data_IF_803261210107
#
_entry.id   IF_803261210107
#
_cell.length_a   1.000
_cell.length_b   1.000
_cell.length_c   1.000
_cell.angle_alpha   90.00
_cell.angle_beta   90.00
_cell.angle_gamma   90.00
#
_symmetry.space_group_name_H-M   'P 1'
#
loop_
_entity.id
_entity.type
_entity.pdbx_description
1 polymer ?
#
# COMPACT_ATOMS: atom_id res chain seq x y z
N UNK A 1 13.03 -7.10 -12.28
CA UNK A 1 12.17 -7.78 -12.78
C UNK A 1 11.37 -6.97 -14.29
N UNK A 2 11.08 -5.88 -14.13
CA UNK A 2 10.92 -5.04 -15.51
C UNK A 2 12.19 -4.74 -16.58
N UNK A 3 13.20 -4.87 -15.71
CA UNK A 3 14.30 -4.94 -16.75
C UNK A 3 15.03 -5.93 -17.54
N UNK A 4 15.04 -6.89 -16.99
CA UNK A 4 14.97 -8.54 -17.51
C UNK A 4 13.81 -8.77 -18.48
N UNK A 5 12.88 -8.30 -18.56
CA UNK A 5 11.70 -8.89 -19.58
C UNK A 5 12.48 -7.38 -20.69
N UNK A 6 12.33 -6.06 -20.54
CA UNK A 6 12.77 -5.15 -21.02
C UNK A 6 14.49 -5.48 -21.92
N UNK A 7 15.07 -5.91 -21.43
CA UNK A 7 16.17 -6.33 -22.35
C UNK A 7 16.13 -7.43 -22.83
N UNK A 8 15.11 -8.28 -22.77
CA UNK A 8 15.33 -9.47 -23.51
C UNK A 8 16.19 -11.07 -22.59
N UNK A 9 16.82 -10.41 -21.38
CA UNK A 9 18.13 -11.07 -20.73
C UNK A 9 17.10 -12.42 -20.78
N UNK A 10 18.01 -13.79 -20.62
CA UNK A 10 17.95 -15.27 -20.37
C UNK A 10 17.12 -15.27 -18.72
N UNK A 11 16.14 -15.12 -18.66
CA UNK A 11 15.84 -15.28 -16.85
C UNK A 11 16.08 -16.70 -16.52
N UNK A 12 16.20 -17.61 -17.54
CA UNK A 12 16.46 -19.19 -17.50
C UNK A 12 18.26 -19.05 -16.62
N UNK A 13 19.20 -18.53 -17.04
CA UNK A 13 20.33 -17.81 -16.94
C UNK A 13 20.72 -17.48 -15.85
N UNK A 14 19.76 -16.50 -15.22
CA UNK A 14 20.14 -15.82 -13.85
C UNK A 14 19.15 -16.81 -12.82
N UNK A 15 18.20 -17.81 -12.60
CA UNK A 15 17.13 -18.45 -12.04
C UNK A 15 18.06 -18.27 -10.47
N UNK A 16 19.30 -18.53 -10.38
CA UNK A 16 19.60 -18.93 -8.95
C UNK A 16 20.03 -18.07 -8.43
N UNK A 17 21.08 -16.85 -9.39
CA UNK A 17 20.93 -15.79 -9.01
C UNK A 17 19.79 -14.73 -8.31
N UNK A 18 18.51 -14.79 -9.26
CA UNK A 18 17.30 -14.13 -8.99
C UNK A 18 16.31 -14.67 -7.67
N UNK A 19 16.72 -16.09 -7.25
CA UNK A 19 15.81 -16.45 -5.89
C UNK A 19 16.63 -15.89 -5.07
N UNK A 20 18.29 -16.17 -4.97
CA UNK A 20 18.82 -16.03 -3.85
C UNK A 20 18.24 -13.70 -3.19
N UNK A 21 18.59 -13.50 -5.04
CA UNK A 21 18.06 -11.63 -4.64
C UNK A 21 16.46 -11.29 -4.13
N UNK A 22 16.08 -11.67 -4.60
CA UNK A 22 14.41 -11.95 -4.07
C UNK A 22 14.03 -12.42 -2.89
N UNK A 23 14.72 -13.79 -2.11
CA UNK A 23 14.54 -14.81 -1.08
C UNK A 23 15.11 -12.82 0.10
N UNK A 24 16.68 -12.76 -0.27
CA UNK A 24 16.98 -11.86 0.41
C UNK A 24 16.19 -10.40 0.89
N UNK A 25 15.34 -10.08 -0.17
CA UNK A 25 14.53 -8.88 -0.59
C UNK A 25 13.15 -8.92 0.91
N UNK A 26 12.83 -10.31 0.44
CA UNK A 26 12.09 -10.73 1.31
C UNK A 26 12.20 -10.49 2.79
N UNK A 27 12.99 -11.37 3.03
CA UNK A 27 13.44 -11.26 4.38
C UNK A 27 13.80 -9.58 5.19
N UNK A 28 14.40 -9.19 4.16
CA UNK A 28 14.28 -7.57 4.37
C UNK A 28 13.30 -7.12 5.05
N UNK A 29 12.16 -6.73 4.05
CA UNK A 29 10.76 -6.56 4.39
C UNK A 29 10.01 -7.19 5.65
N UNK A 30 10.19 -8.29 5.62
CA UNK A 30 9.68 -8.97 6.89
C UNK A 30 10.95 -8.66 8.33
N UNK A 31 12.06 -8.74 8.32
CA UNK A 31 13.23 -8.35 9.47
C UNK A 31 12.79 -6.83 9.72
N UNK A 32 12.11 -5.86 8.88
CA UNK A 32 11.97 -4.28 9.37
C UNK A 32 10.24 -3.94 10.15
N UNK A 33 9.72 -5.35 10.09
CA UNK A 33 8.49 -5.52 11.06
C UNK A 33 7.30 -4.21 10.63
N UNK A 34 7.55 -3.73 8.87
CA UNK A 34 6.61 -2.84 8.89
C UNK A 34 5.39 -3.51 7.92
N UNK A 35 4.34 -4.00 8.74
CA UNK A 35 3.11 -4.59 8.53
C UNK A 35 2.28 -4.33 6.86
N UNK A 36 2.36 -2.93 6.85
CA UNK A 36 1.60 -2.74 5.55
C UNK A 36 2.70 -2.90 4.18
N UNK A 37 4.22 -2.94 4.22
CA UNK A 37 4.72 -3.19 3.36
C UNK A 37 4.74 -4.83 2.97
N UNK A 38 4.62 -5.71 4.16
CA UNK A 38 4.47 -7.05 4.08
C UNK A 38 3.04 -7.66 3.79
N UNK A 39 2.15 -6.59 3.60
CA UNK A 39 0.60 -7.02 2.96
C UNK A 39 1.03 -7.05 1.64
N UNK A 40 1.55 -5.73 1.35
CA UNK A 40 1.72 -5.26 -0.07
C UNK A 40 2.63 -6.39 -0.76
N UNK A 41 3.54 -6.32 -0.03
CA UNK A 41 4.70 -7.46 -0.22
C UNK A 41 4.08 -9.07 -1.16
N UNK A 42 3.63 -9.76 -0.09
CA UNK A 42 2.52 -10.70 -0.56
C UNK A 42 1.19 -10.52 -1.65
N UNK A 43 0.75 -9.45 -1.31
CA UNK A 43 -0.04 -9.19 -2.83
C UNK A 43 0.79 -9.08 -4.45
N UNK A 44 1.69 -8.48 -3.97
CA UNK A 44 2.90 -7.94 -5.38
C UNK A 44 3.54 -9.89 -5.52
N UNK A 45 3.63 -10.72 -5.00
CA UNK A 45 4.01 -11.90 -5.27
C UNK A 45 2.79 -13.01 -5.73
N UNK A 46 1.50 -12.58 -5.03
CA UNK A 46 0.27 -13.26 -5.34
C UNK A 46 -0.05 -13.03 -6.91
N UNK A 47 0.14 -11.60 -7.25
CA UNK A 47 -0.32 -11.53 -8.52
C UNK A 47 1.05 -11.93 -9.96
N UNK A 48 2.18 -11.86 -9.10
CA UNK A 48 3.01 -12.23 -10.03
C UNK A 48 2.90 -13.70 -10.42
N UNK A 49 2.31 -14.30 -9.46
CA UNK A 49 2.88 -15.78 -9.41
C UNK A 49 1.29 -16.41 -10.35
N UNK A 50 0.44 -15.51 -10.38
CA UNK A 50 -1.04 -15.89 -10.73
C UNK A 50 -1.02 -15.35 -12.54
N UNK A 51 -0.28 -14.05 -12.85
CA UNK A 51 -0.40 -13.66 -14.42
C UNK A 51 0.70 -14.18 -14.58
N UNK A 52 2.29 -14.54 -14.38
CA UNK A 52 4.03 -14.38 -14.79
C UNK A 52 4.34 -15.92 -14.60
N UNK A 53 3.86 -16.72 -15.99
CA UNK A 53 4.64 -17.81 -15.34
C UNK A 53 6.05 -18.20 -15.61
N UNK A 54 6.53 -17.05 -16.38
CA UNK A 54 8.02 -17.32 -16.37
C UNK A 54 8.64 -17.03 -15.02
N UNK A 55 8.17 -15.98 -14.21
CA UNK A 55 8.77 -15.78 -12.42
C UNK A 55 7.98 -16.51 -11.43
N UNK A 56 7.10 -17.76 -11.93
CA UNK A 56 6.47 -18.79 -11.05
C UNK A 56 7.26 -19.14 -9.98
N UNK A 57 8.56 -20.17 -10.51
CA UNK A 57 9.41 -20.83 -9.89
C UNK A 57 10.10 -19.87 -9.17
N UNK A 58 10.54 -18.43 -9.33
CA UNK A 58 11.56 -17.87 -8.92
C UNK A 58 10.89 -17.79 -7.20
N UNK A 59 9.51 -16.79 -7.50
CA UNK A 59 8.71 -16.09 -6.16
C UNK A 59 7.93 -17.47 -5.64
N UNK A 60 7.89 -18.48 -6.47
CA UNK A 60 7.66 -19.39 -4.90
C UNK A 60 8.39 -20.49 -4.08
N UNK A 61 9.75 -20.29 -4.80
CA UNK A 61 10.69 -20.57 -4.22
C UNK A 61 11.03 -19.72 -2.69
N UNK A 62 11.60 -18.11 -3.25
CA UNK A 62 12.04 -17.51 -2.60
C UNK A 62 10.77 -17.11 -1.36
N UNK A 63 9.40 -17.46 -1.77
CA UNK A 63 8.24 -17.35 -0.67
C UNK A 63 8.37 -18.65 0.10
N UNK A 64 9.31 -19.75 -0.16
CA UNK A 64 9.16 -20.79 0.56
C UNK A 64 10.33 -20.56 1.48
N UNK A 65 11.40 -19.79 0.87
CA UNK A 65 12.64 -19.70 1.83
C UNK A 65 12.35 -18.70 2.80
N UNK A 66 11.54 -17.70 2.63
CA UNK A 66 11.10 -16.42 3.50
C UNK A 66 10.22 -17.32 4.48
N UNK A 67 9.32 -18.08 4.19
CA UNK A 67 8.60 -19.03 5.64
C UNK A 67 9.36 -19.46 6.45
N UNK A 68 10.35 -20.72 5.69
CA UNK A 68 11.33 -21.46 6.68
C UNK A 68 12.05 -19.93 7.49
N UNK A 69 12.49 -19.40 6.93
CA UNK A 69 13.18 -18.48 7.64
C UNK A 69 12.27 -17.56 8.93
N UNK A 70 10.90 -17.41 8.46
CA UNK A 70 9.97 -16.64 9.88
C UNK A 70 9.46 -17.99 11.01
N UNK A 71 9.87 -19.27 10.09
CA UNK A 71 9.93 -20.17 11.09
C UNK A 71 11.36 -20.50 12.22
N UNK A 72 12.32 -20.13 11.36
CA UNK A 72 13.39 -20.28 12.25
C UNK A 72 13.65 -19.03 13.22
N UNK A 73 12.88 -17.83 12.85
CA UNK A 73 12.66 -16.92 13.97
C UNK A 73 11.95 -16.65 15.05
N UNK A 74 10.86 -17.69 14.51
CA UNK A 74 10.16 -18.20 16.20
C UNK A 74 10.45 -18.88 16.65
N UNK A 75 11.31 -19.95 16.04
CA UNK A 75 11.66 -21.04 16.74
C UNK A 75 13.00 -20.74 18.19
N UNK A 76 13.90 -19.98 17.07
CA UNK A 76 15.17 -18.78 18.31
C UNK A 76 14.71 -18.37 18.92
N UNK A 77 13.01 -17.93 19.42
CA UNK A 77 12.62 -16.72 20.29
C UNK A 77 13.58 -15.37 20.50
N UNK A 78 13.58 -14.75 19.66
CA UNK A 78 14.16 -13.79 19.39
C UNK A 78 13.25 -12.33 20.79
N UNK A 79 12.55 -12.96 21.36
CA UNK A 79 11.90 -12.46 22.57
C UNK A 79 10.92 -11.13 21.88
N UNK A 80 10.81 -10.12 22.61
CA UNK A 80 9.99 -8.67 22.41
C UNK A 80 9.95 -7.89 20.71
N UNK A 81 11.65 -8.19 20.40
CA UNK A 81 12.13 -7.44 19.36
C UNK A 81 11.35 -8.62 18.09
N UNK A 82 11.58 -9.98 17.99
CA UNK A 82 11.14 -10.14 16.93
C UNK A 82 9.68 -10.23 16.19
N UNK A 83 10.26 -9.69 14.58
CA UNK A 83 9.39 -9.13 13.73
C UNK A 83 7.94 -9.85 13.59
N UNK A 84 7.90 -11.35 13.94
CA UNK A 84 6.70 -11.94 14.30
C UNK A 84 5.93 -11.55 14.67
N UNK A 85 5.94 -11.21 16.37
CA UNK A 85 5.40 -10.43 17.40
C UNK A 85 4.57 -9.24 16.93
N UNK A 86 5.32 -8.73 16.03
CA UNK A 86 4.95 -6.90 15.17
C UNK A 86 4.07 -7.41 14.10
N UNK A 87 4.50 -8.38 13.24
CA UNK A 87 3.65 -8.22 12.63
C UNK A 87 2.45 -9.21 12.24
N UNK A 88 2.12 -10.52 13.29
CA UNK A 88 1.14 -11.12 13.45
C UNK A 88 0.57 -10.71 14.90
N UNK A 89 1.45 -11.00 15.95
CA UNK A 89 0.72 -10.61 17.37
C UNK A 89 -0.32 -9.80 17.08
N UNK A 90 0.76 -8.32 17.43
CA UNK A 90 0.11 -7.19 17.27
C UNK A 90 -1.10 -6.65 16.45
N UNK A 91 -1.12 -7.25 15.31
CA UNK A 91 -1.84 -7.13 14.52
C UNK A 91 -3.29 -7.67 14.84
N UNK A 92 -2.96 -9.25 15.02
CA UNK A 92 -4.07 -9.79 15.62
C UNK A 92 -4.53 -9.63 16.68
N UNK A 93 -4.27 -8.99 17.57
CA UNK A 93 -4.67 -7.94 18.77
C UNK A 93 -5.31 -7.15 18.52
N UNK A 94 -5.06 -6.16 17.70
CA UNK A 94 -5.58 -4.99 17.59
C UNK A 94 -6.38 -5.72 16.36
N UNK A 95 -7.06 -6.24 16.00
CA UNK A 95 -7.97 -6.83 14.99
C UNK A 95 -9.42 -7.82 16.03
N UNK A 96 -8.85 -8.16 17.16
CA UNK A 96 -9.38 -9.08 18.27
C UNK A 96 -9.83 -8.19 19.06
N UNK A 97 -9.51 -7.22 19.86
CA UNK A 97 -9.35 -6.45 20.95
C UNK A 97 -10.88 -5.48 20.65
N UNK A 98 -11.81 -6.11 20.88
CA UNK A 98 -13.16 -5.15 21.18
C UNK A 98 -13.04 -4.64 22.52
N UNK A 99 -12.40 -5.06 23.29
CA UNK A 99 -12.59 -4.38 24.63
C UNK A 99 -11.43 -2.88 24.52
N UNK A 100 -12.39 -1.77 23.97
CA UNK A 100 -12.56 -0.78 24.63
C UNK A 100 -11.68 -0.21 26.24
N UNK A 101 -10.44 -0.35 26.03
CA UNK A 101 -9.91 0.01 27.50
C UNK A 101 -10.70 1.54 27.96
N UNK A 102 -11.50 1.04 28.38
CA UNK A 102 -12.43 2.64 29.18
C UNK A 102 -11.57 2.94 30.55
N UNK A 103 -9.99 2.78 30.49
CA UNK A 103 -9.30 3.50 31.35
C UNK A 103 -9.05 4.96 30.88
N UNK A 104 -8.46 5.42 29.28
CA UNK A 104 -8.49 6.14 29.03
C UNK A 104 -9.82 7.11 28.97
N UNK A 105 -10.19 7.34 29.62
CA UNK A 105 -11.05 8.57 30.23
C UNK A 105 -10.89 10.24 29.03
N UNK A 106 -10.22 9.78 27.94
CA UNK A 106 -10.10 11.07 27.17
C UNK A 106 -11.27 11.37 25.94
N UNK A 107 -12.26 12.23 26.52
CA UNK A 107 -13.23 12.83 26.52
C UNK A 107 -12.84 13.59 25.13
N UNK A 108 -13.24 13.17 23.85
CA UNK A 108 -13.25 13.84 22.95
C UNK A 108 -14.74 14.73 22.20
N UNK A 109 -14.27 16.18 23.26
CA UNK A 109 -15.67 16.57 22.93
C UNK A 109 -15.81 17.00 21.28
N UNK A 110 -15.53 15.96 20.31
CA UNK A 110 -16.20 16.07 19.06
C UNK A 110 -17.35 15.04 19.72
N UNK A 111 -18.56 15.60 18.73
CA UNK A 111 -19.88 14.47 18.82
C UNK A 111 -19.32 13.26 17.58
N UNK A 112 -18.60 12.30 17.85
CA UNK A 112 -18.11 11.42 17.06
C UNK A 112 -18.83 10.23 17.64
N UNK A 113 -19.53 9.88 18.44
CA UNK A 113 -19.98 8.71 19.09
C UNK A 113 -21.40 8.57 18.06
N UNK A 114 -21.47 9.04 17.14
CA UNK A 114 -22.68 8.48 16.33
C UNK A 114 -22.13 7.92 15.16
N UNK A 115 -20.95 7.93 14.54
CA UNK A 115 -20.54 7.83 13.55
C UNK A 115 -19.21 6.65 13.80
N UNK A 116 -18.62 6.29 15.18
CA UNK A 116 -17.98 5.33 15.62
C UNK A 116 -17.63 4.15 15.93
N UNK A 117 -19.08 4.02 16.11
CA UNK A 117 -19.76 2.59 17.33
C UNK A 117 -19.88 1.44 16.56
N UNK A 118 -19.80 1.23 15.17
CA UNK A 118 -20.17 -0.13 14.70
C UNK A 118 -18.65 -0.52 13.56
N UNK A 119 -18.14 0.02 13.20
CA UNK A 119 -17.03 0.00 12.04
C UNK A 119 -15.70 0.39 12.79
N UNK A 120 -15.02 -0.76 13.36
CA UNK A 120 -13.27 -0.77 13.44
C UNK A 120 -12.68 -1.22 12.34
N UNK A 121 -12.25 -0.38 11.26
CA UNK A 121 -11.74 -1.09 10.30
C UNK A 121 -9.74 -0.64 10.31
N UNK A 122 -9.79 -0.11 11.06
CA UNK A 122 -8.14 0.08 11.52
C UNK A 122 -7.84 0.62 12.88
N UNK A 123 -6.37 0.86 13.04
CA UNK A 123 -6.36 1.26 14.75
C UNK A 123 -7.01 2.67 15.05
N UNK A 124 -6.51 2.42 16.37
CA UNK A 124 -7.36 3.93 16.90
C UNK A 124 -7.01 5.12 16.23
N UNK A 125 -5.28 5.12 16.35
CA UNK A 125 -4.82 6.03 15.75
C UNK A 125 -5.39 6.89 14.25
N UNK A 126 -5.30 5.83 13.44
CA UNK A 126 -5.74 5.85 12.01
C UNK A 126 -6.69 6.14 11.87
N UNK A 127 -8.16 5.42 12.76
CA UNK A 127 -9.66 5.97 12.46
C UNK A 127 -9.70 7.08 13.03
N UNK A 128 -9.27 7.90 13.83
CA UNK A 128 -8.95 9.22 13.90
C UNK A 128 -8.37 10.07 13.00
N UNK A 129 -7.55 9.84 12.60
CA UNK A 129 -6.97 10.47 10.97
C UNK A 129 -8.08 10.38 10.12
N UNK A 130 -9.06 9.96 10.20
CA UNK A 130 -10.03 9.54 9.20
C UNK A 130 -11.14 10.34 8.82
N UNK A 131 -11.40 10.18 9.91
CA UNK A 131 -12.56 10.71 11.09
C UNK A 131 -12.71 12.74 10.81
N UNK A 132 -11.05 13.16 10.78
CA UNK A 132 -10.78 14.54 10.77
C UNK A 132 -10.99 15.14 9.41
N UNK A 133 -9.90 13.58 8.95
CA UNK A 133 -10.08 14.68 6.92
C UNK A 133 -11.42 14.58 6.36
N UNK A 134 -12.65 13.21 7.43
CA UNK A 134 -13.63 13.72 6.45
C UNK A 134 -14.37 14.61 6.20
N UNK A 135 -13.93 15.16 7.98
CA UNK A 135 -14.35 16.53 8.41
C UNK A 135 -13.82 17.84 7.56
N UNK A 136 -12.80 17.31 7.28
CA UNK A 136 -11.89 18.53 6.42
C UNK A 136 -12.91 18.68 4.91
N UNK A 137 -13.20 16.99 4.49
CA UNK A 137 -14.00 17.11 3.64
C UNK A 137 -15.09 18.00 3.36
N UNK A 138 -15.88 17.66 4.20
CA UNK A 138 -17.20 18.33 4.39
C UNK A 138 -17.34 19.87 4.51
N UNK A 139 -16.42 20.08 4.74
CA UNK A 139 -16.50 21.96 4.71
C UNK A 139 -16.04 22.10 3.30
N UNK A 140 -15.10 21.61 2.53
CA UNK A 140 -14.81 21.94 1.23
C UNK A 140 -14.80 20.89 0.25
N UNK A 141 -16.14 20.55 -0.33
CA UNK A 141 -16.37 18.94 -1.09
C UNK A 141 -15.71 18.87 -2.58
N UNK A 142 -15.74 19.85 -2.96
CA UNK A 142 -15.71 20.13 -4.35
C UNK A 142 -14.14 20.29 -5.09
N UNK A 143 -13.53 20.54 -4.21
CA UNK A 143 -12.15 21.37 -4.31
C UNK A 143 -11.35 20.81 -3.49
N UNK A 144 -11.55 20.56 -1.90
CA UNK A 144 -10.65 20.13 -0.98
C UNK A 144 -10.27 21.21 -0.44
N UNK A 145 -8.83 21.27 0.19
CA UNK A 145 -8.73 22.43 0.90
C UNK A 145 -6.85 22.88 0.61
N UNK A 146 -6.91 21.60 -0.76
CA UNK A 146 -5.88 21.94 -1.28
C UNK A 146 -4.10 20.65 -0.85
N UNK A 147 -3.10 20.81 -1.77
CA UNK A 147 -2.46 19.64 -0.94
C UNK A 147 -1.38 20.46 0.15
N UNK A 148 -1.54 19.23 1.19
CA UNK A 148 -1.30 19.74 2.70
C UNK A 148 -2.07 20.20 3.30
N UNK A 149 -3.39 19.98 2.60
CA UNK A 149 -4.62 21.09 3.88
C UNK A 149 -4.41 20.21 5.08
N UNK A 150 -4.92 19.00 5.05
CA UNK A 150 -4.91 18.20 6.09
C UNK A 150 -3.92 18.74 7.42
N UNK A 151 -2.83 18.99 6.95
CA UNK A 151 -1.50 19.25 7.93
C UNK A 151 -2.24 20.52 8.32
N UNK A 152 -2.33 21.33 7.77
CA UNK A 152 -2.41 22.58 8.26
C UNK A 152 -4.07 22.92 9.03
N UNK A 153 -4.82 21.69 8.71
CA UNK A 153 -6.09 22.20 9.53
C UNK A 153 -6.14 21.50 10.65
N UNK A 154 -5.03 20.56 11.15
CA UNK A 154 -4.33 19.90 12.24
C UNK A 154 -3.85 20.85 13.26
N UNK A 155 -3.44 21.64 12.80
CA UNK A 155 -2.26 22.78 13.19
C UNK A 155 -3.89 24.10 13.78
N UNK A 156 -4.77 24.43 13.41
CA UNK A 156 -5.47 25.47 13.43
C UNK A 156 -6.93 25.01 13.95
N UNK A 157 -6.76 23.67 14.53
CA UNK A 157 -7.76 23.31 15.88
C UNK A 157 -7.04 22.97 17.23
N UNK A 158 -6.38 24.00 17.73
CA UNK A 158 -5.79 23.87 18.96
C UNK A 158 -5.35 22.60 19.59
N UNK A 159 -4.33 21.83 18.84
CA UNK A 159 -4.15 20.52 18.76
C UNK A 159 -3.63 19.71 19.99
N UNK A 160 -3.81 19.15 20.92
CA UNK A 160 -3.65 18.50 21.87
C UNK A 160 -2.14 17.22 22.07
N UNK A 161 -1.03 17.18 22.02
CA UNK A 161 -0.46 15.89 21.35
C UNK A 161 -1.12 14.97 22.03
N UNK A 162 -1.25 15.21 23.11
CA UNK A 162 -1.69 13.74 24.29
C UNK A 162 -2.75 12.91 23.24
N UNK A 163 -3.63 13.64 22.03
CA UNK A 163 -4.61 12.47 21.77
C UNK A 163 -4.52 11.96 20.43
N UNK A 164 -3.50 12.37 20.12
CA UNK A 164 -2.86 11.20 18.59
C UNK A 164 -3.62 11.30 17.88
N UNK A 165 -4.87 12.21 17.70
CA UNK A 165 -5.35 12.69 16.22
C UNK A 165 -5.02 13.27 14.89
N UNK A 166 -3.90 14.00 15.34
CA UNK A 166 -3.16 15.02 14.62
C UNK A 166 -2.28 14.09 13.50
N UNK A 167 -1.87 14.14 12.37
CA UNK A 167 -0.94 14.20 11.98
C UNK A 167 -0.10 14.93 10.76
N UNK A 168 0.82 13.81 9.23
CA UNK A 168 1.00 15.48 8.71
C UNK A 168 -0.12 15.23 7.51
N UNK A 169 -0.30 13.42 7.47
CA UNK A 169 -1.29 13.43 6.28
C UNK A 169 -2.50 12.24 7.05
N UNK A 170 -3.74 11.90 6.27
CA UNK A 170 -4.69 10.74 6.98
C UNK A 170 -4.03 9.41 6.86
N UNK A 171 -2.93 9.04 6.62
CA UNK A 171 -2.50 7.55 6.31
C UNK A 171 -3.19 6.89 5.05
N UNK A 172 -4.04 7.77 4.82
CA UNK A 172 -5.12 6.64 3.55
C UNK A 172 -4.88 7.73 2.50
N UNK A 173 -4.11 7.35 1.06
CA UNK A 173 -4.44 7.52 -0.16
C UNK A 173 -5.90 8.36 -0.49
N UNK A 174 -6.67 7.34 -0.63
CA UNK A 174 -8.18 7.94 -0.91
C UNK A 174 -9.03 9.22 0.06
N UNK A 175 -8.30 8.62 1.10
CA UNK A 175 -8.91 9.99 2.40
C UNK A 175 -8.80 11.09 2.28
N UNK A 176 -6.74 11.04 1.49
CA UNK A 176 -5.90 12.16 1.39
C UNK A 176 -6.49 13.06 0.30
N UNK A 177 -6.80 12.04 -0.73
CA UNK A 177 -7.01 13.12 -2.07
C UNK A 177 -8.58 13.54 -1.71
N UNK A 178 -9.75 12.78 -1.46
CA UNK A 178 -11.02 13.41 -1.49
C UNK A 178 -10.51 14.98 -0.46
N UNK A 179 -10.09 14.65 0.76
CA UNK A 179 -9.88 15.71 1.84
C UNK A 179 -9.01 16.81 1.50
N UNK A 180 -8.35 16.81 0.28
CA UNK A 180 -6.98 17.68 0.09
C UNK A 180 -7.27 18.46 -1.11
N UNK A 181 -7.86 17.69 -2.47
CA UNK A 181 -8.26 17.50 -3.77
C UNK A 181 -9.76 17.93 -3.70
N UNK A 182 -11.15 17.02 -3.29
CA UNK A 182 -12.26 16.92 -3.27
C UNK A 182 -12.45 16.06 -3.95
N UNK A 183 -14.31 15.84 -4.64
CA UNK A 183 -14.33 15.17 -5.32
C UNK A 183 -13.72 15.31 -6.84
N UNK A 184 -13.38 16.25 -7.26
CA UNK A 184 -12.60 16.14 -8.90
C UNK A 184 -11.61 15.59 -8.35
N UNK A 185 -10.22 15.66 -7.45
CA UNK A 185 -9.24 14.88 -7.10
C UNK A 185 -9.62 13.18 -7.17
N UNK A 186 -10.84 13.14 -6.96
CA UNK A 186 -11.05 11.46 -6.44
C UNK A 186 -12.06 11.32 -7.85
N UNK A 187 -12.54 11.78 -8.70
CA UNK A 187 -12.51 11.88 -9.75
C UNK A 187 -11.87 11.54 -11.22
N UNK A 188 -10.43 11.96 -11.19
CA UNK A 188 -9.30 11.72 -11.48
C UNK A 188 -8.55 10.48 -11.30
N UNK A 189 -8.74 10.29 -9.68
CA UNK A 189 -7.76 9.04 -9.23
C UNK A 189 -8.66 8.16 -9.96
N UNK A 190 -10.44 8.04 -9.76
CA UNK A 190 -10.76 7.13 -9.91
C UNK A 190 -10.43 6.50 -11.60
N UNK A 191 -10.91 7.69 -12.73
CA UNK A 191 -10.72 7.44 -14.02
C UNK A 191 -9.55 6.63 -14.64
N UNK A 192 -7.90 7.05 -13.65
CA UNK A 192 -7.04 6.61 -14.19
C UNK A 192 -6.90 5.51 -13.05
N UNK A 193 -7.50 4.43 -12.19
CA UNK A 193 -7.44 3.18 -12.12
C UNK A 193 -8.17 2.79 -12.85
N UNK A 194 -9.57 2.77 -13.45
CA UNK A 194 -10.70 2.31 -13.54
C UNK A 194 -9.82 2.49 -15.38
N UNK A 195 -9.31 3.18 -15.57
CA UNK A 195 -8.14 3.13 -17.07
C UNK A 195 -7.13 1.98 -17.22
N UNK A 196 -5.99 1.92 -16.20
CA UNK A 196 -5.17 0.61 -15.97
C UNK A 196 -6.30 -0.72 -15.49
N UNK A 197 -6.96 -0.56 -14.60
CA UNK A 197 -7.78 -1.92 -14.76
C UNK A 197 -8.36 -2.54 -16.34
N UNK A 198 -8.66 -1.55 -17.06
CA UNK A 198 -10.01 -2.08 -17.78
C UNK A 198 -8.26 -2.10 -19.10
N UNK A 199 -7.54 -1.59 -19.39
CA UNK A 199 -6.10 -1.76 -19.90
C UNK A 199 -5.50 -3.33 -19.45
N UNK A 200 -5.49 -3.37 -18.32
CA UNK A 200 -4.62 -4.79 -17.80
C UNK A 200 -5.82 -6.12 -18.35
N UNK A 201 -6.99 -5.54 -18.48
CA UNK A 201 -8.11 -7.05 -18.35
C UNK A 201 -8.28 -7.21 -20.19
N UNK A 202 -7.89 -5.83 -20.80
CA UNK A 202 -8.09 -5.86 -22.30
C UNK A 202 -6.45 -6.89 -23.04
N UNK A 203 -5.20 -6.20 -22.28
CA UNK A 203 -4.20 -6.78 -22.56
C UNK A 203 -3.96 -8.94 -22.28
N UNK A 204 -4.91 -8.96 -21.06
CA UNK A 204 -5.13 -9.98 -20.73
C UNK A 204 -6.10 -11.44 -22.05
N UNK A 205 -7.23 -10.26 -22.41
CA UNK A 205 -7.48 -11.39 -23.19
C UNK A 205 -7.29 -11.46 -24.54
N UNK A 206 -6.18 -10.57 -24.81
CA UNK A 206 -4.86 -10.80 -26.50
C UNK A 206 -4.36 -11.67 -26.64
N UNK A 207 -3.72 -12.62 -25.02
CA UNK A 207 -3.21 -13.77 -25.04
C UNK A 207 -1.97 -13.55 -25.88
N UNK A 208 -1.26 -11.84 -25.91
CA UNK A 208 -0.11 -12.78 -26.50
C UNK A 208 0.63 -12.28 -25.04
N UNK A 209 1.41 -13.36 -24.81
CA UNK A 209 2.95 -13.42 -23.83
C UNK A 209 4.06 -13.04 -24.61
N UNK A 210 4.28 -11.98 -25.11
CA UNK A 210 5.50 -11.81 -25.55
C UNK A 210 5.91 -10.28 -24.30
N UNK A 211 7.60 -10.70 -24.63
CA UNK A 211 8.37 -9.48 -23.13
C UNK A 211 7.17 -8.24 -23.18
N UNK A 212 6.94 -7.52 -24.09
CA UNK A 212 6.42 -6.22 -24.32
C UNK A 212 5.29 -6.20 -23.15
N UNK A 213 4.19 -7.35 -23.31
CA UNK A 213 2.99 -8.17 -21.93
C UNK A 213 3.50 -8.02 -21.07
N UNK A 214 4.55 -8.79 -20.62
CA UNK A 214 5.10 -9.36 -19.74
C UNK A 214 5.88 -7.77 -18.83
N UNK A 215 6.34 -7.03 -19.36
CA UNK A 215 6.84 -5.73 -18.37
C UNK A 215 5.66 -5.19 -18.65
N UNK A 216 4.92 -5.08 -19.57
CA UNK A 216 3.83 -4.20 -19.15
C UNK A 216 2.79 -4.40 -17.65
N UNK A 217 2.65 -5.60 -17.11
CA UNK A 217 2.14 -6.35 -16.09
C UNK A 217 3.08 -6.84 -14.73
N UNK A 218 4.13 -6.32 -14.99
CA UNK A 218 5.19 -5.90 -14.11
C UNK A 218 4.79 -4.50 -13.79
N UNK A 219 4.67 -3.61 -14.56
CA UNK A 219 4.34 -1.92 -14.25
C UNK A 219 3.07 -2.12 -13.91
N UNK A 220 2.03 -2.39 -14.14
CA UNK A 220 0.58 -2.56 -13.96
C UNK A 220 0.55 -3.12 -12.49
N UNK A 221 1.10 -4.11 -11.90
CA UNK A 221 1.44 -4.47 -10.38
C UNK A 221 2.20 -3.18 -9.62
N UNK A 222 3.08 -2.87 -10.26
CA UNK A 222 3.86 -1.44 -9.34
C UNK A 222 2.55 -0.36 -8.86
N UNK A 223 2.39 -0.09 -9.85
CA UNK A 223 1.16 0.55 -10.03
C UNK A 223 -0.14 0.13 -8.76
N UNK A 224 -0.72 -0.70 -8.98
CA UNK A 224 -1.81 -1.38 -8.30
C UNK A 224 -1.17 -1.51 -6.88
N UNK A 225 -0.46 -1.62 -6.58
CA UNK A 225 0.44 -1.72 -4.94
C UNK A 225 0.95 -0.44 -4.57
N UNK A 226 1.36 0.50 -5.53
CA UNK A 226 1.55 2.09 -4.63
C UNK A 226 0.28 2.63 -4.54
N UNK A 227 -0.67 2.08 -5.42
CA UNK A 227 -1.54 3.50 -5.31
C UNK A 227 -2.94 2.52 -4.37
N UNK A 228 -2.41 1.38 -4.32
CA UNK A 228 -3.95 0.21 -3.66
C UNK A 228 -4.11 1.32 -1.98
N UNK A 229 -6.02 1.29 -2.25
CA UNK A 229 -6.68 2.46 -1.45
C UNK A 229 -6.84 1.84 0.03
N UNK A 230 -6.72 0.25 0.28
CA UNK A 230 -7.46 0.00 1.17
C UNK A 230 -6.09 -0.24 2.61
N UNK A 231 -5.12 -0.04 2.20
CA UNK A 231 -4.18 -0.31 3.15
C UNK A 231 -3.45 1.14 3.63
N UNK A 232 -3.00 1.52 5.10
CA UNK A 232 -2.34 2.74 5.11
C UNK A 232 -1.35 3.07 4.75
N UNK A 233 -1.13 4.47 3.70
CA UNK A 233 -0.47 4.04 3.01
C UNK A 233 0.54 5.34 3.31
N UNK A 234 1.81 6.06 2.99
CA UNK A 234 2.67 7.37 3.08
C UNK A 234 1.69 8.56 2.44
N UNK A 235 2.32 9.71 2.90
CA UNK A 235 1.90 11.00 2.09
C UNK A 235 1.76 10.94 1.12
N UNK A 236 0.57 11.02 0.27
CA UNK A 236 0.46 10.89 -1.55
C UNK A 236 1.65 12.49 -2.30
N UNK A 237 1.14 13.14 -1.44
CA UNK A 237 2.02 14.70 -1.86
C UNK A 237 3.41 14.83 -1.25
N UNK A 238 3.69 13.82 -0.69
CA UNK A 238 5.71 13.66 -0.29
C UNK A 238 6.09 13.96 -2.00
N UNK A 239 7.25 14.98 -2.04
CA UNK A 239 8.07 14.49 -2.80
C UNK A 239 8.68 13.12 -3.59
N UNK A 240 9.42 12.80 -2.13
CA UNK A 240 9.70 11.27 -2.60
C UNK A 240 8.50 10.28 -2.95
N UNK A 241 7.54 10.05 -2.06
CA UNK A 241 6.54 9.06 -2.56
C UNK A 241 5.62 9.64 -4.26
N UNK A 242 6.05 11.10 -4.46
CA UNK A 242 5.16 11.13 -5.48
C UNK A 242 6.25 10.76 -6.59
N UNK A 243 7.57 10.91 -6.58
CA UNK A 243 8.81 10.46 -7.64
C UNK A 243 8.27 9.16 -8.00
N UNK A 244 8.36 8.22 -6.93
CA UNK A 244 8.17 6.67 -7.23
C UNK A 244 7.06 6.63 -7.56
N UNK A 245 5.91 7.18 -7.27
CA UNK A 245 4.70 7.22 -8.14
C UNK A 245 4.69 7.43 -9.91
N UNK A 246 4.88 8.33 -9.80
CA UNK A 246 5.09 9.32 -11.00
C UNK A 246 6.18 8.55 -12.55
N UNK A 247 7.09 8.26 -11.37
CA UNK A 247 8.43 6.64 -12.37
C UNK A 247 7.66 5.91 -12.82
N UNK A 248 6.77 5.12 -12.04
CA UNK A 248 6.06 4.24 -12.42
C UNK A 248 5.22 4.35 -13.73
N UNK A 249 4.21 5.59 -13.43
CA UNK A 249 3.30 6.15 -14.35
C UNK A 249 3.84 6.09 -15.68
N UNK A 250 5.41 7.29 -15.57
CA UNK A 250 6.06 6.98 -17.06
C UNK A 250 6.32 5.92 -17.73
N UNK A 251 6.97 5.09 -16.89
CA UNK A 251 7.05 3.61 -17.60
C UNK A 251 5.70 2.33 -17.99
N UNK A 252 5.10 2.73 -17.13
CA UNK A 252 3.77 2.26 -17.62
C UNK A 252 3.13 2.53 -19.10
N UNK A 253 2.89 4.57 -19.02
CA UNK A 253 2.20 4.84 -20.44
C UNK A 253 3.42 4.63 -21.92
N UNK A 254 4.97 4.49 -21.20
CA UNK A 254 5.86 3.53 -22.13
C UNK A 254 5.61 2.15 -22.29
N UNK A 255 5.69 1.42 -21.64
CA UNK A 255 5.05 -0.12 -21.80
C UNK A 255 4.07 -0.04 -22.81
N UNK A 256 2.44 0.39 -22.47
CA UNK A 256 1.50 0.83 -22.56
C UNK A 256 1.50 1.23 -24.24
N UNK A 257 2.21 2.47 -24.93
CA UNK A 257 2.58 2.80 -26.19
C UNK A 257 3.35 1.56 -26.76
N UNK A 258 4.07 0.43 -26.38
CA UNK A 258 4.80 -0.47 -27.31
C UNK A 258 3.64 -1.54 -27.57
N UNK A 259 2.68 -2.16 -26.60
CA UNK A 259 1.65 -2.92 -26.76
C UNK A 259 0.18 -2.54 -27.97
N UNK A 260 0.52 -1.27 -27.88
CA UNK A 260 -1.16 -0.50 -28.63
C UNK A 260 -0.98 0.27 -29.75
N UNK A 261 0.18 0.66 -29.49
CA UNK A 261 0.43 1.37 -31.22
C UNK A 261 2.35 1.13 -31.39
#
# INVERSE_FOLDING_TARGET
MWFFLYFNIDVKKYTILSIVFFSLYLITIYLSGERTSFILMLMLIFLITIFIKIFRKIFSISFFMLILFILLTIFLNFGSTNPSNRIFVKTFNQLTDNKLNKNTNKKYDINLENISNNIKLYSTDHQGHIILALKLFKENKIFGKGPKGFRHYCRSINYNPNIGICSTHPHNTIIQIISELGLIGLAFYVIAALFIIIKFFQSTLRKNYNNNFLSFYVITFGLVINLFPFIPSGNFFNNWISIIIYYNVGLYLFSYKKIYF
#
